data_IF_559083403443
#
_entry.id   IF_559083403443
#
_cell.length_a   1.000
_cell.length_b   1.000
_cell.length_c   1.000
_cell.angle_alpha   90.00
_cell.angle_beta   90.00
_cell.angle_gamma   90.00
#
_symmetry.space_group_name_H-M   'P 1'
#
loop_
_entity.id
_entity.type
_entity.pdbx_description
1 polymer ?
#
# COMPACT_ATOMS: atom_id res chain seq x y z
N UNK A 1 10.09 26.67 -15.68
CA UNK A 1 9.95 27.72 -16.63
C UNK A 1 8.10 28.13 -16.76
N UNK A 2 7.57 29.51 -16.70
CA UNK A 2 6.23 30.12 -16.55
C UNK A 2 5.95 29.66 -17.91
N UNK A 3 4.81 28.65 -18.21
CA UNK A 3 4.10 28.92 -19.39
C UNK A 3 3.09 30.08 -19.79
N UNK A 4 4.12 31.00 -20.17
CA UNK A 4 3.48 32.50 -20.94
C UNK A 4 2.38 31.61 -21.47
N UNK A 5 0.80 32.47 -21.28
CA UNK A 5 -0.50 32.42 -21.76
C UNK A 5 -0.33 32.46 -23.30
N UNK A 6 -0.49 31.27 -24.22
CA UNK A 6 -1.15 31.42 -25.05
C UNK A 6 -2.79 31.96 -25.38
N UNK A 7 -3.39 33.25 -25.87
CA UNK A 7 -4.78 33.43 -26.19
C UNK A 7 -5.18 32.71 -27.36
N UNK A 8 -5.91 31.73 -27.03
CA UNK A 8 -6.33 30.50 -27.76
C UNK A 8 -7.36 31.48 -28.84
N UNK A 9 -7.75 30.77 -29.94
CA UNK A 9 -8.22 31.76 -31.45
C UNK A 9 -10.13 31.98 -30.73
N UNK A 10 -10.27 30.41 -30.30
CA UNK A 10 -11.64 30.57 -29.62
C UNK A 10 -12.08 31.86 -28.76
N UNK A 11 -11.11 31.93 -27.91
CA UNK A 11 -11.40 33.10 -26.53
C UNK A 11 -11.38 34.42 -27.81
N UNK A 12 -10.90 35.02 -28.30
CA UNK A 12 -10.53 35.89 -29.31
C UNK A 12 -12.26 36.14 -29.64
N UNK A 13 -12.47 35.09 -30.41
CA UNK A 13 -13.99 35.37 -31.28
C UNK A 13 -14.83 35.15 -30.15
N UNK A 14 -14.61 34.50 -28.92
CA UNK A 14 -15.97 34.92 -28.00
C UNK A 14 -15.91 36.58 -27.34
N UNK A 15 -14.89 37.11 -27.09
CA UNK A 15 -14.61 38.39 -26.57
C UNK A 15 -15.02 39.34 -27.54
N UNK A 16 -14.56 39.08 -28.72
CA UNK A 16 -15.62 39.62 -29.99
C UNK A 16 -17.24 39.61 -29.78
N UNK A 17 -17.53 38.39 -30.08
CA UNK A 17 -18.92 38.25 -29.84
C UNK A 17 -19.63 38.92 -28.40
N UNK A 18 -19.17 38.80 -27.70
CA UNK A 18 -19.26 39.72 -26.48
C UNK A 18 -19.29 40.97 -26.57
N UNK A 19 -18.18 41.54 -27.00
CA UNK A 19 -17.67 43.39 -26.99
C UNK A 19 -19.16 43.82 -27.92
N UNK A 20 -19.80 42.99 -29.08
CA UNK A 20 -20.74 43.31 -29.56
C UNK A 20 -22.01 43.06 -29.22
N UNK A 21 -22.82 42.05 -28.42
CA UNK A 21 -23.44 42.24 -27.34
C UNK A 21 -23.29 43.53 -26.51
N UNK A 22 -22.78 43.45 -25.75
CA UNK A 22 -22.21 44.45 -24.78
C UNK A 22 -22.35 46.31 -25.15
N UNK A 23 -21.59 45.98 -26.42
CA UNK A 23 -21.48 47.62 -26.87
C UNK A 23 -23.18 48.40 -27.22
N UNK A 24 -23.97 46.74 -27.95
CA UNK A 24 -25.18 47.18 -28.54
C UNK A 24 -25.93 47.68 -27.52
N UNK A 25 -25.92 46.99 -25.88
CA UNK A 25 -26.82 47.26 -25.05
C UNK A 25 -26.50 48.58 -24.98
N UNK A 26 -25.24 48.68 -23.99
CA UNK A 26 -24.87 50.40 -24.08
C UNK A 26 -25.43 51.16 -24.70
N UNK A 27 -24.79 50.84 -25.93
CA UNK A 27 -24.88 52.03 -26.88
C UNK A 27 -26.97 52.47 -26.96
N UNK A 28 -27.69 51.33 -26.95
CA UNK A 28 -29.22 51.68 -26.91
C UNK A 28 -29.94 52.82 -25.42
N UNK A 29 -28.66 52.15 -24.45
CA UNK A 29 -28.87 52.59 -22.81
C UNK A 29 -28.79 54.24 -22.84
N UNK A 30 -27.15 54.54 -23.11
CA UNK A 30 -26.36 55.74 -22.91
C UNK A 30 -26.39 56.53 -24.27
N UNK A 31 -26.75 56.21 -25.19
CA UNK A 31 -26.80 56.96 -27.14
C UNK A 31 -25.52 57.18 -26.87
N UNK A 32 -24.46 56.40 -26.46
CA UNK A 32 -22.84 56.40 -27.51
C UNK A 32 -22.76 56.27 -28.38
N UNK A 33 -21.79 56.54 -29.09
CA UNK A 33 -21.37 56.06 -30.38
C UNK A 33 -20.80 54.42 -30.16
N UNK A 34 -21.80 53.91 -31.02
CA UNK A 34 -21.48 52.07 -30.82
C UNK A 34 -19.94 51.52 -30.83
N UNK A 35 -19.20 52.02 -32.04
CA UNK A 35 -18.01 51.84 -32.16
C UNK A 35 -16.70 52.02 -31.00
N UNK A 36 -17.22 53.06 -30.33
CA UNK A 36 -16.26 53.49 -29.32
C UNK A 36 -16.56 52.57 -28.12
N UNK A 37 -17.69 52.34 -27.63
CA UNK A 37 -18.16 51.26 -26.66
C UNK A 37 -17.59 50.02 -27.29
N UNK A 38 -17.67 49.72 -28.35
CA UNK A 38 -17.01 48.05 -28.70
C UNK A 38 -15.53 48.31 -28.83
N UNK A 39 -14.93 49.23 -28.62
CA UNK A 39 -13.07 49.24 -28.55
C UNK A 39 -12.77 49.25 -26.96
N UNK A 40 -13.87 49.78 -26.53
CA UNK A 40 -13.54 49.76 -25.00
C UNK A 40 -13.49 48.34 -24.04
N UNK A 41 -14.60 48.13 -24.41
CA UNK A 41 -15.07 47.12 -23.68
C UNK A 41 -14.39 45.56 -24.51
N UNK A 42 -13.86 45.47 -25.42
CA UNK A 42 -12.85 44.63 -26.50
C UNK A 42 -11.82 45.35 -25.71
N UNK A 43 -11.20 45.95 -25.56
CA UNK A 43 -10.03 46.55 -24.65
C UNK A 43 -9.66 45.54 -22.69
N UNK A 44 -10.91 46.44 -22.32
CA UNK A 44 -11.09 46.11 -21.45
C UNK A 44 -11.05 43.91 -21.45
N UNK A 45 -11.79 43.46 -21.96
CA UNK A 45 -12.02 41.99 -22.08
C UNK A 45 -10.88 41.17 -22.15
N UNK A 46 -10.14 41.91 -23.40
CA UNK A 46 -8.70 41.50 -23.37
C UNK A 46 -7.50 41.68 -21.88
N UNK A 47 -7.32 42.92 -21.56
CA UNK A 47 -6.93 43.04 -20.84
C UNK A 47 -7.03 42.55 -19.53
N UNK A 48 -8.53 41.97 -18.99
CA UNK A 48 -9.08 41.36 -18.32
C UNK A 48 -8.09 39.78 -18.11
N UNK A 49 -8.57 39.21 -19.46
CA UNK A 49 -7.97 38.16 -19.79
C UNK A 49 -6.40 37.62 -19.51
N UNK A 50 -5.39 38.57 -19.36
CA UNK A 50 -3.94 38.93 -19.42
C UNK A 50 -3.56 38.90 -17.93
N UNK A 51 -4.36 39.87 -17.01
CA UNK A 51 -4.49 39.72 -15.99
C UNK A 51 -5.08 38.35 -15.01
N UNK A 52 -6.15 38.01 -15.51
CA UNK A 52 -6.66 36.51 -14.94
C UNK A 52 -6.70 35.64 -15.50
N UNK A 53 -5.91 34.92 -16.26
CA UNK A 53 -5.96 33.82 -17.00
C UNK A 53 -6.70 32.54 -16.85
N UNK A 54 -8.02 32.78 -17.16
CA UNK A 54 -8.81 31.63 -16.75
C UNK A 54 -8.93 30.38 -17.40
N UNK A 55 -8.69 29.35 -17.35
CA UNK A 55 -8.17 28.31 -18.69
C UNK A 55 -10.19 28.19 -18.67
N UNK A 56 -10.58 29.09 -19.59
CA UNK A 56 -12.19 28.68 -19.69
C UNK A 56 -12.01 27.59 -20.82
N UNK A 57 -12.42 26.40 -20.66
CA UNK A 57 -12.90 25.10 -21.21
C UNK A 57 -14.65 25.48 -20.79
N UNK A 58 -15.18 26.23 -21.90
CA UNK A 58 -16.78 25.57 -21.89
C UNK A 58 -17.70 26.11 -20.83
N UNK A 59 -17.49 27.34 -20.98
CA UNK A 59 -18.19 28.26 -20.04
C UNK A 59 -19.73 28.11 -19.62
N UNK A 60 -20.53 26.48 -19.62
CA UNK A 60 -22.19 26.51 -19.79
C UNK A 60 -22.26 25.60 -18.40
N UNK A 61 -20.90 24.30 -18.50
CA UNK A 61 -20.97 23.17 -17.72
C UNK A 61 -20.36 23.80 -16.14
N UNK A 62 -19.45 24.48 -15.93
CA UNK A 62 -18.66 24.36 -15.09
C UNK A 62 -19.11 24.59 -13.51
N UNK A 63 -20.40 24.97 -13.48
CA UNK A 63 -21.44 25.13 -11.83
C UNK A 63 -22.00 24.16 -11.44
N UNK A 64 -22.29 23.06 -12.35
CA UNK A 64 -23.11 21.93 -11.93
C UNK A 64 -22.30 20.91 -11.68
N UNK A 65 -20.98 20.65 -12.49
CA UNK A 65 -20.69 19.46 -12.24
C UNK A 65 -19.62 19.50 -11.14
N UNK A 66 -19.25 20.22 -10.86
CA UNK A 66 -18.16 21.16 -9.47
C UNK A 66 -18.71 20.57 -8.34
N UNK A 67 -19.47 20.11 -7.96
CA UNK A 67 -20.09 19.86 -6.63
C UNK A 67 -20.32 18.03 -6.78
N UNK A 68 -20.55 17.44 -7.96
CA UNK A 68 -20.56 16.38 -7.99
C UNK A 68 -19.17 15.71 -7.65
N UNK A 69 -18.35 16.42 -8.06
CA UNK A 69 -16.74 16.09 -7.58
C UNK A 69 -16.06 15.84 -6.61
N UNK A 70 -16.41 16.79 -5.98
CA UNK A 70 -16.35 16.98 -4.34
C UNK A 70 -16.79 15.74 -3.44
N UNK A 71 -17.75 15.18 -3.78
CA UNK A 71 -18.42 13.78 -3.16
C UNK A 71 -17.92 12.90 -3.57
N UNK A 72 -17.52 13.03 -4.59
CA UNK A 72 -16.86 11.33 -5.21
C UNK A 72 -15.43 11.35 -4.78
N UNK A 73 -15.05 12.45 -4.73
CA UNK A 73 -13.55 12.59 -4.05
C UNK A 73 -13.19 12.01 -2.89
N UNK A 74 -14.47 12.74 -2.10
CA UNK A 74 -14.57 12.36 -0.33
C UNK A 74 -15.21 10.68 -0.08
N UNK A 75 -15.61 10.09 -1.16
CA UNK A 75 -15.44 8.44 -1.58
C UNK A 75 -14.74 7.94 -1.41
N UNK A 76 -13.83 7.99 -2.16
CA UNK A 76 -12.21 7.91 -2.97
C UNK A 76 -11.23 7.70 -1.44
N UNK A 77 -11.44 7.91 -1.03
CA UNK A 77 -10.75 8.01 1.04
C UNK A 77 -11.17 6.39 1.48
N UNK A 78 -10.66 5.47 0.66
CA UNK A 78 -10.25 4.15 0.97
C UNK A 78 -8.81 4.73 1.73
N UNK A 79 -8.40 4.65 3.01
CA UNK A 79 -7.33 4.88 3.92
C UNK A 79 -6.27 3.80 3.13
N UNK A 80 -5.44 4.43 2.52
CA UNK A 80 -4.09 3.88 1.51
C UNK A 80 -3.60 3.72 2.66
N UNK A 81 -3.62 2.29 3.01
CA UNK A 81 -3.13 1.27 3.44
C UNK A 81 -1.52 1.18 3.44
N UNK A 82 -0.91 1.51 4.47
CA UNK A 82 0.35 2.08 4.18
C UNK A 82 1.27 1.20 5.08
N UNK A 83 1.83 0.27 4.41
CA UNK A 83 2.48 -1.05 4.85
C UNK A 83 3.58 -0.60 5.07
N UNK A 84 4.02 0.45 5.83
CA UNK A 84 5.69 1.12 5.86
C UNK A 84 6.83 0.41 6.59
N UNK A 85 6.50 -0.87 7.25
CA UNK A 85 7.25 -1.73 8.27
C UNK A 85 7.83 -3.09 6.79
N UNK A 86 7.17 -2.61 5.25
CA UNK A 86 7.89 -3.41 4.27
C UNK A 86 9.17 -2.72 3.63
N UNK A 87 9.36 -1.23 3.89
CA UNK A 87 10.61 -0.48 3.91
C UNK A 87 11.67 -0.94 4.78
N UNK A 88 11.67 -1.67 5.69
CA UNK A 88 12.45 -2.24 6.10
C UNK A 88 13.22 -3.09 6.02
N UNK A 89 12.48 -4.11 5.27
CA UNK A 89 13.47 -5.04 4.59
C UNK A 89 13.84 -5.13 3.41
N UNK A 90 14.62 -5.52 3.32
CA UNK A 90 16.08 -5.83 1.97
C UNK A 90 15.20 -6.04 0.81
N UNK A 91 15.22 -5.03 0.30
CA UNK A 91 15.01 -5.26 -1.59
C UNK A 91 15.92 -5.64 -2.24
N UNK A 92 15.53 -7.07 -2.82
CA UNK A 92 16.15 -8.01 -3.70
C UNK A 92 15.98 -7.71 -5.33
N UNK A 93 15.10 -6.55 -5.54
CA UNK A 93 14.34 -6.66 -6.92
C UNK A 93 15.47 -6.76 -8.17
N UNK A 94 16.68 -6.46 -7.63
CA UNK A 94 17.55 -6.62 -9.00
C UNK A 94 18.50 -8.17 -9.63
N UNK A 95 18.16 -8.81 -8.75
CA UNK A 95 18.10 -10.12 -8.98
C UNK A 95 17.14 -10.93 -9.14
N UNK A 96 15.66 -10.08 -9.84
CA UNK A 96 14.34 -10.62 -10.52
C UNK A 96 15.10 -11.13 -11.98
N UNK A 97 15.06 -12.73 -12.56
CA UNK A 97 15.19 -12.68 -13.60
C UNK A 97 13.90 -12.89 -14.54
N UNK A 98 13.53 -13.11 -15.88
CA UNK A 98 12.18 -13.00 -16.44
C UNK A 98 12.22 -14.40 -17.15
N UNK A 99 11.52 -15.11 -16.81
CA UNK A 99 11.95 -16.19 -17.91
C UNK A 99 11.10 -15.80 -19.21
N UNK A 100 11.49 -16.17 -20.45
CA UNK A 100 11.73 -15.47 -22.17
C UNK A 100 10.21 -15.55 -22.35
N UNK A 101 9.06 -16.06 -21.55
CA UNK A 101 7.58 -15.23 -21.71
C UNK A 101 7.08 -14.36 -21.33
N UNK A 102 8.17 -13.85 -20.16
CA UNK A 102 7.79 -12.65 -19.33
C UNK A 102 6.80 -13.01 -18.31
N UNK A 103 6.04 -14.25 -18.37
CA UNK A 103 4.92 -15.03 -17.66
C UNK A 103 5.30 -15.45 -16.47
N UNK A 104 6.14 -15.33 -15.84
CA UNK A 104 6.93 -16.21 -15.16
C UNK A 104 8.57 -15.50 -14.86
N UNK A 105 8.16 -15.02 -13.55
CA UNK A 105 9.48 -13.91 -12.74
C UNK A 105 9.74 -14.50 -11.34
N UNK A 106 11.15 -14.54 -11.66
CA UNK A 106 11.90 -16.11 -10.32
C UNK A 106 13.38 -15.03 -10.09
N UNK A 107 13.13 -15.49 -8.66
CA UNK A 107 14.29 -15.12 -7.80
C UNK A 107 14.75 -16.08 -7.77
N UNK A 108 16.54 -15.62 -7.79
CA UNK A 108 17.36 -16.89 -6.85
C UNK A 108 18.33 -16.61 -6.08
N UNK A 109 18.21 -17.17 -4.66
CA UNK A 109 18.88 -16.95 -3.77
C UNK A 109 19.80 -17.93 -3.52
N UNK A 110 21.29 -17.67 -3.10
CA UNK A 110 22.45 -18.48 -3.51
C UNK A 110 22.36 -18.93 -1.28
N UNK A 111 22.18 -20.04 -1.27
CA UNK A 111 21.78 -20.02 0.17
C UNK A 111 23.45 -20.85 0.14
N UNK A 112 24.01 -20.24 1.54
CA UNK A 112 25.79 -20.53 1.76
C UNK A 112 25.95 -21.02 3.08
N UNK A 113 25.77 -22.61 2.86
CA UNK A 113 25.34 -23.98 3.89
C UNK A 113 26.12 -23.33 5.05
N UNK A 114 25.95 -24.11 5.91
CA UNK A 114 25.94 -23.92 7.49
C UNK A 114 27.45 -23.97 7.38
N UNK A 115 28.07 -22.65 8.49
CA UNK A 115 29.44 -22.67 9.01
C UNK A 115 30.20 -23.73 9.46
N UNK A 116 31.43 -23.58 8.90
CA UNK A 116 32.61 -24.93 9.70
C UNK A 116 32.46 -24.77 10.98
N UNK A 117 32.56 -26.13 11.38
CA UNK A 117 32.66 -26.67 12.76
C UNK A 117 33.76 -26.12 13.58
N UNK A 118 33.97 -25.89 14.40
CA UNK A 118 34.90 -24.95 15.17
C UNK A 118 35.51 -26.24 15.92
N UNK A 119 36.71 -26.63 15.32
CA UNK A 119 37.30 -27.59 16.51
C UNK A 119 38.33 -26.80 17.91
N UNK A 120 38.27 -26.83 18.98
CA UNK A 120 38.68 -26.41 20.59
C UNK A 120 39.45 -27.12 20.92
N UNK A 121 41.27 -26.76 20.64
CA UNK A 121 42.21 -27.23 21.42
C UNK A 121 41.85 -29.20 20.74
N UNK A 122 42.16 -29.03 19.26
CA UNK A 122 42.20 -30.16 18.69
C UNK A 122 43.62 -30.58 19.07
N UNK A 123 43.77 -31.94 18.70
CA UNK A 123 44.78 -32.60 18.93
C UNK A 123 44.88 -33.72 17.92
N UNK A 124 44.12 -34.05 17.12
CA UNK A 124 43.89 -35.24 16.00
C UNK A 124 44.16 -34.39 14.75
N UNK A 125 45.15 -34.69 14.53
CA UNK A 125 45.67 -34.24 12.75
C UNK A 125 45.72 -35.41 12.04
N UNK A 126 45.58 -35.63 10.37
CA UNK A 126 44.99 -34.37 9.97
C UNK A 126 43.89 -34.07 10.11
N UNK A 127 43.54 -32.54 10.16
CA UNK A 127 41.66 -31.95 10.10
C UNK A 127 41.30 -32.39 8.88
N UNK A 128 40.47 -32.37 9.05
CA UNK A 128 39.36 -32.76 7.87
C UNK A 128 38.91 -31.87 7.08
N UNK A 129 38.64 -32.13 5.78
CA UNK A 129 37.97 -30.38 4.99
C UNK A 129 36.53 -30.83 4.81
N UNK A 130 36.05 -29.21 5.34
CA UNK A 130 34.45 -29.31 5.05
C UNK A 130 34.44 -28.25 3.95
N UNK A 131 33.41 -29.10 2.87
CA UNK A 131 32.89 -28.39 1.74
C UNK A 131 31.72 -27.66 2.15
N UNK A 132 31.81 -26.09 2.06
CA UNK A 132 30.48 -25.60 1.87
C UNK A 132 29.28 -26.11 1.05
N UNK A 133 28.38 -26.55 1.42
CA UNK A 133 27.32 -26.61 0.03
C UNK A 133 26.67 -25.27 -0.28
N UNK A 134 26.83 -25.15 -1.22
CA UNK A 134 26.06 -23.88 -2.03
C UNK A 134 24.64 -24.27 -2.32
N UNK A 135 23.93 -23.83 -2.03
CA UNK A 135 22.43 -24.60 -2.47
C UNK A 135 21.81 -23.23 -3.04
N UNK A 136 20.67 -23.22 -3.96
CA UNK A 136 19.88 -22.15 -5.03
C UNK A 136 18.66 -22.24 -3.99
N UNK A 137 18.00 -21.47 -3.93
CA UNK A 137 16.49 -21.78 -3.40
C UNK A 137 15.73 -20.41 -4.60
N UNK A 138 15.56 -21.05 -4.75
CA UNK A 138 14.13 -20.22 -5.91
C UNK A 138 12.63 -20.07 -5.41
N UNK A 139 12.61 -18.38 -6.04
CA UNK A 139 11.06 -18.07 -5.57
C UNK A 139 10.93 -17.59 -6.29
N UNK A 140 9.48 -18.43 -6.91
CA UNK A 140 8.58 -17.70 -7.86
C UNK A 140 7.64 -16.07 -7.14
N UNK A 141 7.84 -14.73 -7.99
CA UNK A 141 6.97 -13.78 -7.54
C UNK A 141 5.42 -14.54 -7.92
N UNK A 142 4.78 -13.57 -6.97
CA UNK A 142 3.09 -13.86 -6.76
C UNK A 142 2.68 -12.93 -7.82
N UNK A 143 1.92 -13.30 -8.80
CA UNK A 143 1.39 -12.25 -10.23
C UNK A 143 -0.30 -11.98 -9.86
N UNK A 144 -0.07 -10.51 -9.55
CA UNK A 144 -1.31 -9.59 -9.04
C UNK A 144 -1.69 -9.17 -10.15
N UNK A 145 -3.20 -9.68 -10.67
CA UNK A 145 -3.91 -9.15 -11.62
C UNK A 145 -5.41 -8.96 -11.65
N UNK A 146 -5.76 -7.22 -11.84
CA UNK A 146 -6.66 -6.77 -11.66
C UNK A 146 -7.77 -7.45 -12.91
N UNK A 147 -9.19 -7.20 -12.16
CA UNK A 147 -10.39 -7.80 -13.45
C UNK A 147 -10.21 -6.44 -14.33
N UNK A 148 -10.14 -6.62 -15.50
CA UNK A 148 -10.87 -5.52 -16.57
C UNK A 148 -12.08 -4.41 -16.40
N UNK A 149 -11.60 -3.29 -16.41
CA UNK A 149 -12.62 -2.37 -16.11
C UNK A 149 -12.94 -1.65 -17.13
N UNK A 150 -14.22 -1.71 -17.69
CA UNK A 150 -14.88 -0.86 -19.15
C UNK A 150 -14.91 0.81 -19.01
N UNK A 151 -14.78 1.51 -19.40
CA UNK A 151 -14.97 3.02 -19.56
C UNK A 151 -15.58 3.06 -21.19
N UNK A 152 -16.77 3.09 -21.00
CA UNK A 152 -17.72 3.72 -22.26
C UNK A 152 -17.43 5.00 -22.85
N UNK A 153 -17.59 5.38 -24.56
CA UNK A 153 -17.26 6.59 -24.56
C UNK A 153 -18.56 7.76 -24.72
N UNK A 154 -19.14 7.04 -24.39
CA UNK A 154 -20.21 8.09 -23.50
C UNK A 154 -20.25 9.13 -22.38
N UNK A 155 -19.73 7.89 -21.19
CA UNK A 155 -18.35 7.93 -19.96
C UNK A 155 -17.31 9.39 -20.14
N UNK A 156 -16.90 8.98 -21.48
CA UNK A 156 -15.42 9.49 -21.74
C UNK A 156 -15.57 11.15 -21.80
N UNK A 157 -17.01 11.27 -23.09
CA UNK A 157 -17.60 12.62 -23.22
C UNK A 157 -18.72 13.16 -22.33
N UNK A 158 -19.05 12.64 -21.33
CA UNK A 158 -20.10 13.46 -20.32
C UNK A 158 -19.44 13.71 -19.18
N UNK A 159 -18.38 13.34 -19.29
CA UNK A 159 -17.62 13.95 -17.37
C UNK A 159 -16.40 14.88 -17.87
N UNK A 160 -16.45 16.12 -16.89
CA UNK A 160 -15.12 16.59 -17.07
C UNK A 160 -13.87 16.54 -16.76
N UNK A 161 -14.15 15.01 -16.09
CA UNK A 161 -12.46 14.50 -15.54
C UNK A 161 -11.84 13.71 -15.85
N UNK A 162 -10.80 13.36 -16.07
CA UNK A 162 -9.91 12.19 -16.72
C UNK A 162 -10.35 10.78 -15.72
N UNK A 163 -11.42 10.16 -16.04
CA UNK A 163 -12.17 9.21 -15.90
C UNK A 163 -10.94 7.72 -15.92
N UNK A 164 -9.70 8.06 -16.55
CA UNK A 164 -8.93 6.98 -16.52
C UNK A 164 -8.00 6.97 -15.71
N UNK A 165 -7.79 8.39 -15.58
CA UNK A 165 -6.39 8.04 -14.68
C UNK A 165 -7.33 7.85 -12.77
N UNK A 166 -8.64 8.03 -12.72
CA UNK A 166 -9.47 7.65 -12.08
C UNK A 166 -9.29 6.28 -11.98
N UNK A 167 -10.09 5.51 -12.90
CA UNK A 167 -9.85 4.02 -12.73
C UNK A 167 -7.98 3.66 -12.52
N UNK A 168 -7.12 4.25 -13.28
CA UNK A 168 -6.01 3.70 -12.85
C UNK A 168 -5.65 3.86 -11.76
N UNK A 169 -6.00 4.90 -10.90
CA UNK A 169 -5.52 5.15 -9.16
C UNK A 169 -6.67 3.90 -8.67
N UNK A 170 -7.71 3.90 -8.84
CA UNK A 170 -8.58 2.45 -8.15
C UNK A 170 -7.77 1.05 -8.32
N UNK A 171 -7.30 0.85 -9.59
CA UNK A 171 -6.48 -0.42 -9.76
C UNK A 171 -5.42 -0.40 -8.86
N UNK A 172 -4.19 0.32 -8.98
CA UNK A 172 -3.33 0.69 -8.37
C UNK A 172 -3.52 0.50 -7.03
N UNK A 173 -4.52 0.94 -6.53
CA UNK A 173 -4.64 1.00 -4.86
C UNK A 173 -5.35 -0.34 -4.44
N UNK A 174 -5.91 -0.92 -5.42
CA UNK A 174 -6.61 -2.19 -5.27
C UNK A 174 -5.57 -3.07 -5.19
N UNK A 175 -4.39 -3.52 -5.97
CA UNK A 175 -3.40 -3.89 -6.29
C UNK A 175 -2.82 -3.83 -5.05
N UNK A 176 -1.94 -2.64 -4.60
CA UNK A 176 -1.32 -2.48 -3.36
C UNK A 176 -1.91 -3.18 -2.27
N UNK A 177 -3.46 -2.95 -1.91
CA UNK A 177 -3.91 -3.50 -0.73
C UNK A 177 -3.94 -5.08 -1.09
N UNK A 178 -4.23 -5.80 -1.99
CA UNK A 178 -3.30 -7.27 -1.67
C UNK A 178 -2.33 -7.37 -1.90
N UNK A 179 -1.29 -6.86 -2.55
CA UNK A 179 0.02 -6.57 -2.11
C UNK A 179 0.69 -6.93 -0.74
N UNK A 180 0.29 -6.08 0.24
CA UNK A 180 0.57 -6.02 1.40
C UNK A 180 -0.16 -6.55 2.51
N UNK A 181 -1.35 -7.18 1.70
CA UNK A 181 -1.95 -8.42 2.81
C UNK A 181 -1.01 -9.70 2.80
N UNK A 182 -1.13 -10.19 1.45
CA UNK A 182 -0.49 -11.20 0.73
C UNK A 182 1.02 -11.11 1.49
N UNK A 183 2.37 -10.05 1.63
CA UNK A 183 2.98 -9.50 2.35
C UNK A 183 3.24 -10.31 3.77
N UNK A 184 2.38 -9.80 4.17
CA UNK A 184 1.65 -9.74 5.71
C UNK A 184 1.59 -11.40 6.27
N UNK A 185 1.06 -12.00 5.15
CA UNK A 185 0.51 -13.52 5.59
C UNK A 185 1.91 -14.33 5.32
N UNK A 186 2.72 -13.83 4.28
CA UNK A 186 3.61 -14.68 3.85
C UNK A 186 4.86 -14.66 4.96
N UNK A 187 4.88 -13.03 5.88
CA UNK A 187 5.64 -12.89 7.22
C UNK A 187 5.04 -13.62 8.17
N UNK A 188 4.15 -14.39 8.42
CA UNK A 188 3.72 -14.68 9.26
C UNK A 188 4.28 -16.49 9.45
N UNK A 189 4.40 -16.99 10.76
CA UNK A 189 4.77 -18.78 10.85
C UNK A 189 3.43 -19.74 10.26
N UNK A 190 3.61 -20.80 9.76
CA UNK A 190 2.58 -21.52 9.20
C UNK A 190 2.38 -22.57 10.62
N UNK A 191 3.04 -22.70 11.00
CA UNK A 191 2.92 -23.61 12.56
C UNK A 191 3.74 -23.29 13.61
N UNK A 192 3.45 -23.40 14.99
CA UNK A 192 4.35 -23.64 16.02
C UNK A 192 5.62 -23.83 15.87
N UNK A 193 6.95 -23.61 15.72
CA UNK A 193 7.84 -24.48 16.10
C UNK A 193 9.16 -24.02 16.60
N UNK A 194 10.34 -24.33 17.28
CA UNK A 194 11.23 -23.88 17.85
C UNK A 194 12.00 -22.69 16.91
N UNK A 195 12.04 -22.24 15.92
CA UNK A 195 12.89 -21.76 15.11
C UNK A 195 11.58 -20.53 14.60
N UNK A 196 10.29 -21.12 14.22
CA UNK A 196 9.54 -20.13 14.24
C UNK A 196 7.66 -19.52 15.05
N UNK A 197 8.15 -19.18 16.24
CA UNK A 197 7.21 -19.36 17.52
C UNK A 197 5.86 -19.16 17.28
N UNK A 198 4.73 -19.14 17.32
CA UNK A 198 3.93 -19.23 17.65
C UNK A 198 3.55 -19.01 19.14
N UNK A 199 2.56 -17.77 19.82
CA UNK A 199 2.97 -17.25 21.04
C UNK A 199 1.51 -17.40 21.05
N UNK A 200 0.36 -17.70 22.40
CA UNK A 200 -0.85 -17.55 22.54
C UNK A 200 -1.32 -16.17 23.55
N UNK A 201 -1.92 -15.61 23.36
CA UNK A 201 -1.77 -14.48 24.56
C UNK A 201 -2.43 -15.44 25.74
N UNK A 202 -2.21 -14.66 26.88
CA UNK A 202 -2.56 -14.81 28.44
C UNK A 202 -3.39 -14.18 28.98
N UNK A 203 -3.85 -12.98 28.47
CA UNK A 203 -4.33 -11.57 29.27
C UNK A 203 -5.85 -12.40 30.06
N UNK A 204 -6.40 -11.17 30.38
CA UNK A 204 -7.93 -11.29 30.96
C UNK A 204 -8.83 -11.96 29.49
N UNK A 205 -9.75 -12.64 29.64
CA UNK A 205 -10.71 -13.10 29.26
C UNK A 205 -11.87 -11.79 28.82
N UNK A 206 -12.15 -11.77 27.42
CA UNK A 206 -12.93 -10.52 27.23
C UNK A 206 -13.61 -11.17 25.95
N UNK A 207 -15.24 -11.80 25.68
CA UNK A 207 -15.65 -11.91 24.91
C UNK A 207 -15.36 -13.62 24.17
N UNK A 208 -14.85 -14.60 24.95
CA UNK A 208 -14.38 -15.79 25.44
C UNK A 208 -13.51 -15.71 24.06
N UNK A 209 -12.12 -14.46 23.85
CA UNK A 209 -11.02 -14.17 23.75
C UNK A 209 -10.14 -14.17 24.74
N UNK A 210 -8.95 -14.30 24.73
CA UNK A 210 -7.78 -13.80 25.96
C UNK A 210 -7.05 -12.33 25.44
N UNK A 211 -7.06 -11.41 25.86
CA UNK A 211 -5.94 -10.45 25.74
C UNK A 211 -4.65 -10.02 25.09
N UNK A 212 -4.09 -10.03 24.60
CA UNK A 212 -2.25 -9.36 24.66
C UNK A 212 -2.22 -8.66 25.70
N UNK A 213 -0.96 -9.14 26.04
CA UNK A 213 -0.13 -8.49 27.39
C UNK A 213 1.07 -8.39 27.02
N UNK A 214 1.54 -7.25 27.83
CA UNK A 214 2.79 -6.92 27.49
C UNK A 214 3.81 -8.23 27.89
N UNK A 215 3.67 -9.07 29.12
CA UNK A 215 4.58 -9.95 29.48
C UNK A 215 4.39 -11.02 28.41
N UNK A 216 3.26 -10.95 26.72
CA UNK A 216 2.98 -11.60 25.79
C UNK A 216 4.14 -11.39 24.85
N UNK A 217 4.20 -10.30 25.13
CA UNK A 217 5.08 -9.50 23.74
C UNK A 217 7.04 -9.57 24.41
N UNK A 218 7.12 -10.05 26.10
CA UNK A 218 8.02 -10.01 26.40
C UNK A 218 8.79 -11.74 26.25
N UNK A 219 7.77 -12.40 26.51
CA UNK A 219 7.77 -14.09 26.04
C UNK A 219 8.33 -14.35 24.79
N UNK A 220 7.26 -13.35 24.05
CA UNK A 220 7.64 -14.20 21.94
C UNK A 220 9.14 -13.61 21.95
N UNK A 221 9.45 -12.02 22.75
CA UNK A 221 10.84 -11.62 22.42
C UNK A 221 11.64 -12.77 22.84
N UNK A 222 11.40 -13.49 24.16
CA UNK A 222 12.32 -14.42 24.35
C UNK A 222 12.60 -15.42 23.28
N UNK A 223 11.58 -16.03 23.38
CA UNK A 223 11.35 -17.48 22.24
C UNK A 223 12.19 -17.04 20.72
N UNK A 224 12.08 -16.02 20.24
CA UNK A 224 13.07 -15.26 18.99
C UNK A 224 14.18 -15.44 19.92
N UNK A 225 14.55 -14.72 20.65
CA UNK A 225 16.47 -15.33 21.17
C UNK A 225 16.36 -16.36 21.34
N UNK A 226 15.91 -17.29 21.60
CA UNK A 226 16.07 -19.31 22.05
C UNK A 226 15.88 -19.14 20.57
N UNK A 227 15.53 -19.14 19.86
CA UNK A 227 15.82 -19.04 18.32
C UNK A 227 17.13 -18.68 18.06
N UNK A 228 17.88 -18.03 18.68
CA UNK A 228 18.87 -17.21 17.91
C UNK A 228 18.59 -15.95 17.04
N UNK A 229 18.13 -15.59 17.31
CA UNK A 229 17.47 -14.19 16.33
C UNK A 229 18.42 -13.31 17.35
N UNK A 230 18.90 -12.43 16.19
CA UNK A 230 19.85 -11.13 17.20
C UNK A 230 18.16 -9.91 17.74
N UNK A 231 18.62 -9.56 18.92
CA UNK A 231 18.00 -8.14 19.29
C UNK A 231 18.76 -6.91 18.99
N UNK A 232 19.11 -6.22 17.81
CA UNK A 232 19.52 -5.63 17.24
C UNK A 232 18.98 -4.60 17.28
N UNK A 233 17.52 -4.16 17.21
CA UNK A 233 16.63 -3.36 17.06
C UNK A 233 16.01 -3.53 15.75
N UNK A 234 16.73 -4.48 14.96
CA UNK A 234 15.80 -4.92 13.55
C UNK A 234 14.56 -6.10 13.62
N UNK A 235 14.01 -6.21 15.01
CA UNK A 235 12.91 -7.02 15.28
C UNK A 235 11.57 -5.85 14.73
N UNK A 236 10.53 -6.40 14.32
CA UNK A 236 9.62 -5.71 13.86
C UNK A 236 8.68 -6.72 14.07
N UNK A 237 7.61 -5.38 15.02
CA UNK A 237 6.31 -6.51 15.26
C UNK A 237 4.90 -5.09 14.47
N UNK A 238 4.33 -6.32 13.88
CA UNK A 238 3.34 -5.55 13.03
C UNK A 238 2.07 -5.83 13.93
N UNK A 239 1.09 -5.08 14.72
CA UNK A 239 0.14 -5.47 15.66
C UNK A 239 -0.98 -4.99 15.17
N UNK A 240 -1.81 -6.19 15.09
CA UNK A 240 -3.40 -6.01 14.82
C UNK A 240 -4.13 -4.95 15.60
N UNK A 241 -5.09 -4.47 15.17
CA UNK A 241 -5.95 -3.36 15.75
C UNK A 241 -6.22 -3.83 17.56
N UNK A 242 -6.96 -4.93 17.29
CA UNK A 242 -7.42 -5.43 18.88
C UNK A 242 -6.21 -5.95 19.80
N UNK A 243 -5.08 -6.55 19.32
CA UNK A 243 -3.97 -6.53 19.93
C UNK A 243 -3.34 -5.00 20.38
N UNK A 244 -3.49 -4.41 19.82
CA UNK A 244 -2.74 -2.87 20.03
C UNK A 244 -4.02 -2.34 21.12
N UNK A 245 -4.94 -2.26 21.07
CA UNK A 245 -5.52 -1.47 21.28
C UNK A 245 -5.82 -2.39 23.23
N UNK A 246 -5.57 -4.15 23.41
CA UNK A 246 -5.33 -4.02 24.43
C UNK A 246 -4.10 -3.76 25.21
N UNK A 247 -3.27 -3.86 24.37
CA UNK A 247 -1.74 -3.45 25.07
C UNK A 247 -1.83 -1.81 25.48
N UNK A 248 -2.22 -0.77 24.55
CA UNK A 248 -2.60 0.62 24.93
C UNK A 248 -3.23 0.75 26.42
N UNK A 249 -4.17 -0.08 26.42
CA UNK A 249 -4.79 0.11 27.80
C UNK A 249 -4.63 -0.34 28.88
N UNK A 250 -3.50 -1.54 28.62
CA UNK A 250 -2.72 -2.07 30.04
C UNK A 250 -1.60 -0.90 29.77
N UNK A 251 -1.05 -0.63 29.01
CA UNK A 251 0.56 0.23 29.12
C UNK A 251 -0.09 1.70 29.91
N UNK A 252 -1.58 2.18 29.19
CA UNK A 252 -1.61 3.48 29.70
C UNK A 252 -2.34 3.69 31.43
N UNK A 253 -2.55 2.19 32.16
CA UNK A 253 -2.61 1.76 33.28
C UNK A 253 -0.94 1.81 34.33
N UNK A 254 -0.62 1.26 33.91
CA UNK A 254 0.94 0.45 34.45
C UNK A 254 2.36 1.15 33.93
N UNK A 255 2.62 1.52 32.38
CA UNK A 255 3.62 1.78 31.66
C UNK A 255 3.54 3.46 31.21
N UNK A 256 3.18 4.29 31.19
CA UNK A 256 3.11 5.98 30.92
C UNK A 256 3.79 5.94 30.08
N UNK A 257 5.38 5.81 30.25
CA UNK A 257 6.15 5.87 29.69
C UNK A 257 6.48 5.44 28.41
N UNK A 258 5.62 4.24 28.08
CA UNK A 258 5.79 3.86 26.73
C UNK A 258 4.39 3.96 25.85
N UNK A 259 3.85 4.96 26.23
CA UNK A 259 2.38 5.70 25.39
C UNK A 259 3.84 7.06 24.96
N UNK A 260 3.25 7.64 24.11
CA UNK A 260 3.28 8.69 23.06
C UNK A 260 1.91 9.73 23.56
N UNK A 261 1.96 10.59 25.02
CA UNK A 261 1.05 11.42 25.18
C UNK A 261 0.50 12.11 24.19
N UNK A 262 1.08 12.84 22.94
CA UNK A 262 0.49 13.50 22.02
C UNK A 262 -0.29 12.75 20.71
N UNK A 263 -0.38 11.45 20.70
CA UNK A 263 -0.46 10.77 19.51
C UNK A 263 -1.44 9.70 20.26
N UNK A 264 -1.58 9.28 21.69
CA UNK A 264 -2.48 8.21 22.28
C UNK A 264 -1.27 6.71 22.43
N UNK A 265 -0.54 6.09 20.98
CA UNK A 265 0.05 5.51 20.17
C UNK A 265 0.85 4.82 21.32
N UNK A 266 1.59 3.69 21.10
CA UNK A 266 2.44 3.24 21.66
C UNK A 266 3.43 3.50 20.63
N UNK A 267 4.95 3.33 21.74
CA UNK A 267 6.26 4.29 21.10
C UNK A 267 6.59 3.44 20.02
N UNK A 268 7.28 3.77 19.25
CA UNK A 268 8.02 2.86 17.48
C UNK A 268 9.12 1.78 18.52
N UNK A 269 9.35 2.25 19.67
CA UNK A 269 10.45 0.70 19.75
C UNK A 269 9.69 0.67 21.16
N UNK A 270 9.48 -0.99 21.43
CA UNK A 270 8.51 -1.36 22.41
C UNK A 270 9.28 -2.51 22.82
N UNK A 271 9.78 -3.09 24.08
CA UNK A 271 10.75 -4.20 23.85
C UNK A 271 11.34 -4.75 23.30
N UNK A 272 12.35 -3.82 22.52
CA UNK A 272 13.49 -4.24 21.68
C UNK A 272 12.52 -4.65 20.22
N UNK A 273 11.23 -4.50 20.17
CA UNK A 273 10.65 -4.62 18.80
C UNK A 273 10.52 -2.68 17.94
N UNK A 274 10.41 -3.13 16.55
CA UNK A 274 9.83 -1.64 16.24
C UNK A 274 8.61 -1.74 16.44
N UNK A 275 7.81 -1.25 16.27
CA UNK A 275 6.14 -1.75 16.60
C UNK A 275 5.71 -1.08 15.03
N UNK A 276 5.04 -1.27 14.30
CA UNK A 276 3.47 -1.36 13.25
C UNK A 276 2.48 -1.20 13.22
N UNK A 277 0.94 -0.96 12.77
CA UNK A 277 -0.27 -1.03 13.01
C UNK A 277 -0.52 -1.59 11.28
N UNK A 278 -1.07 -2.67 11.12
CA UNK A 278 -1.72 -2.84 10.18
C UNK A 278 -3.03 -3.74 10.68
N UNK A 279 -4.22 -3.52 9.83
CA UNK A 279 -5.03 -4.29 9.69
C UNK A 279 -5.40 -5.80 9.05
N UNK A 280 -5.55 -5.88 7.71
CA UNK A 280 -5.28 -6.81 7.08
C UNK A 280 -4.09 -7.95 7.62
N UNK A 281 -4.17 -8.75 8.85
CA UNK A 281 -3.70 -9.50 9.31
C UNK A 281 -4.18 -11.17 8.95
N UNK A 282 -2.98 -12.31 9.12
CA UNK A 282 -3.37 -13.62 9.21
C UNK A 282 -4.49 -13.92 9.85
N UNK A 283 -4.77 -14.79 9.99
CA UNK A 283 -5.63 -15.82 10.94
C UNK A 283 -5.09 -17.18 11.14
N UNK A 284 -5.35 -17.61 12.41
CA UNK A 284 -4.95 -19.07 13.08
C UNK A 284 -5.92 -19.40 13.18
N UNK A 285 -6.09 -21.05 13.11
CA UNK A 285 -7.23 -22.02 12.83
C UNK A 285 -7.39 -22.00 14.68
N UNK A 286 -8.67 -21.92 15.39
CA UNK A 286 -8.65 -22.43 16.75
C UNK A 286 -8.24 -23.46 17.17
N UNK A 287 -8.46 -24.29 16.62
CA UNK A 287 -7.80 -25.50 16.53
C UNK A 287 -7.08 -26.00 17.02
N UNK A 288 -5.84 -25.74 16.14
CA UNK A 288 -4.35 -26.09 16.36
C UNK A 288 -3.26 -25.06 16.07
N UNK A 289 -3.72 -23.93 16.02
CA UNK A 289 -3.04 -22.32 15.95
C UNK A 289 -1.93 -22.80 14.93
N UNK A 290 -3.31 -23.28 13.46
CA UNK A 290 -1.95 -23.44 12.47
C UNK A 290 -2.69 -22.65 11.48
N UNK A 291 -1.92 -21.47 10.89
CA UNK A 291 -2.26 -20.54 9.66
C UNK A 291 -3.44 -20.72 8.62
N UNK A 292 -4.26 -20.09 8.52
CA UNK A 292 -5.40 -20.08 7.86
C UNK A 292 -4.76 -20.02 6.24
N UNK A 293 -4.90 -20.36 4.92
CA UNK A 293 -4.72 -19.78 3.65
C UNK A 293 -5.24 -18.44 3.41
N UNK A 294 -4.13 -17.81 2.34
CA UNK A 294 -4.27 -16.70 2.03
C UNK A 294 -5.93 -16.21 1.26
N UNK A 295 -6.70 -15.40 1.59
CA UNK A 295 -8.12 -15.56 0.97
C UNK A 295 -9.50 -15.84 1.48
N UNK A 296 -9.16 -16.79 2.33
CA UNK A 296 -10.12 -17.33 3.88
C UNK A 296 -10.95 -15.94 4.04
N UNK A 297 -12.22 -15.96 4.13
CA UNK A 297 -12.63 -15.14 5.22
C UNK A 297 -12.93 -15.95 7.01
N UNK A 298 -12.73 -14.59 7.61
CA UNK A 298 -12.49 -14.96 8.53
C UNK A 298 -13.48 -14.95 9.61
N UNK A 299 -13.50 -16.19 10.69
CA UNK A 299 -14.99 -16.77 11.43
C UNK A 299 -14.40 -16.73 12.69
N UNK A 300 -15.20 -15.98 13.18
CA UNK A 300 -14.92 -16.22 14.77
C UNK A 300 -15.00 -16.67 15.37
N UNK A 301 -15.68 -18.03 15.18
CA UNK A 301 -15.87 -19.05 15.90
C UNK A 301 -14.65 -20.27 15.80
N UNK A 302 -14.26 -20.30 14.57
CA UNK A 302 -12.91 -20.68 14.10
C UNK A 302 -11.47 -20.51 13.95
N UNK A 303 -11.64 -19.10 14.05
CA UNK A 303 -10.29 -18.47 13.30
C UNK A 303 -10.07 -17.52 14.87
N UNK A 304 -8.96 -17.62 14.92
CA UNK A 304 -7.77 -16.63 15.30
C UNK A 304 -7.17 -15.14 15.13
N UNK A 305 -7.56 -14.17 15.83
CA UNK A 305 -6.46 -13.07 14.98
C UNK A 305 -5.62 -12.81 15.93
N UNK A 306 -3.95 -12.51 14.87
CA UNK A 306 -2.46 -12.84 14.92
C UNK A 306 -2.43 -11.18 14.95
N UNK A 307 -0.80 -10.74 15.40
CA UNK A 307 -0.14 -10.54 15.02
C UNK A 307 0.97 -10.67 14.45
N UNK A 308 2.15 -10.13 13.76
CA UNK A 308 2.83 -10.91 13.30
C UNK A 308 4.99 -10.63 13.67
N UNK A 309 5.38 -10.86 13.74
CA UNK A 309 6.99 -10.76 14.29
C UNK A 309 7.53 -11.47 13.39
N UNK A 310 8.80 -10.34 12.96
CA UNK A 310 9.84 -11.06 12.16
C UNK A 310 11.13 -9.64 12.30
N UNK A 311 12.45 -10.56 11.99
CA UNK A 311 13.20 -10.58 11.81
C UNK A 311 14.04 -9.45 10.09
N UNK A 312 14.06 -8.21 10.21
CA UNK A 312 13.71 -7.41 8.85
C UNK A 312 15.59 -8.54 8.15
N UNK A 313 16.38 -8.36 8.64
CA UNK A 313 17.73 -8.68 7.58
C UNK A 313 17.55 -10.12 7.06
N UNK A 314 16.80 -10.85 7.82
CA UNK A 314 16.30 -12.49 7.15
C UNK A 314 15.15 -12.37 6.39
N UNK A 315 14.49 -11.56 5.94
CA UNK A 315 13.78 -11.39 4.96
C UNK A 315 14.42 -11.09 3.64
N UNK A 316 13.81 -10.86 2.90
CA UNK A 316 13.50 -10.36 1.44
C UNK A 316 11.97 -9.68 0.75
N UNK A 317 12.55 -8.89 0.20
CA UNK A 317 11.38 -8.55 -0.75
C UNK A 317 11.67 -8.40 -2.41
N UNK A 318 11.00 -8.73 -3.33
CA UNK A 318 11.42 -8.37 -4.72
C UNK A 318 10.13 -7.57 -5.27
N UNK A 319 10.55 -7.04 -6.13
CA UNK A 319 9.32 -6.27 -6.70
C UNK A 319 9.71 -6.60 -8.42
N UNK A 320 8.88 -6.91 -9.20
CA UNK A 320 8.57 -7.89 -10.72
C UNK A 320 8.20 -6.35 -11.30
N UNK A 321 7.81 -6.63 -13.12
CA UNK A 321 7.67 -5.61 -14.09
C UNK A 321 6.19 -5.23 -13.97
N UNK A 322 5.52 -4.21 -13.57
CA UNK A 322 4.72 -3.61 -13.55
C UNK A 322 3.79 -3.17 -15.09
N UNK A 323 3.16 -4.18 -15.68
CA UNK A 323 2.43 -3.95 -16.72
C UNK A 323 0.84 -3.52 -16.99
N UNK A 324 0.58 -2.77 -17.73
CA UNK A 324 -1.00 -1.96 -18.01
C UNK A 324 -1.56 -2.59 -19.50
N UNK A 325 -2.75 -3.14 -19.17
CA UNK A 325 -3.26 -3.40 -20.30
C UNK A 325 -4.28 -2.82 -20.63
N UNK A 326 -4.11 -2.06 -21.86
CA UNK A 326 -5.59 -1.17 -22.51
C UNK A 326 -5.83 -1.99 -24.25
N UNK A 327 -7.19 -1.69 -24.23
CA UNK A 327 -7.68 -2.41 -24.92
C UNK A 327 -8.42 -1.36 -25.74
N UNK A 328 -8.52 -0.54 -27.20
CA UNK A 328 -9.57 0.63 -27.67
C UNK A 328 -10.59 -0.17 -28.27
N UNK A 329 -11.40 0.85 -28.04
CA UNK A 329 -12.79 0.56 -28.40
C UNK A 329 -13.06 0.44 -29.24
N UNK A 330 -14.05 -0.66 -29.70
CA UNK A 330 -13.83 -1.65 -30.90
C UNK A 330 -15.72 -1.17 -31.00
N UNK A 331 -16.11 -0.93 -32.46
CA UNK A 331 -17.14 -0.92 -33.20
C UNK A 331 -18.98 -1.90 -32.09
N UNK A 332 -18.39 -2.79 -31.60
CA UNK A 332 -19.40 -3.21 -30.76
C UNK A 332 -19.86 -2.86 -29.91
N UNK A 333 -18.21 -2.69 -28.68
CA UNK A 333 -18.52 -2.64 -27.70
C UNK A 333 -18.46 -0.88 -26.93
N UNK A 334 -18.08 -0.02 -27.96
CA UNK A 334 -17.76 1.33 -27.83
C UNK A 334 -16.96 1.78 -26.55
N UNK A 335 -16.02 1.07 -26.05
CA UNK A 335 -15.52 0.94 -24.61
C UNK A 335 -14.23 0.98 -24.67
N UNK A 336 -13.44 1.19 -24.29
CA UNK A 336 -12.05 1.20 -23.50
C UNK A 336 -12.10 0.50 -22.68
N UNK A 337 -11.05 -0.53 -22.39
CA UNK A 337 -11.01 -1.38 -21.47
C UNK A 337 -9.75 -1.43 -20.89
N UNK A 338 -9.15 -1.27 -19.46
CA UNK A 338 -7.89 -1.28 -18.59
C UNK A 338 -7.94 -2.55 -17.65
N UNK A 339 -6.63 -2.80 -17.65
CA UNK A 339 -5.93 -3.85 -16.57
C UNK A 339 -4.90 -3.88 -16.10
N UNK A 340 -4.23 -4.41 -15.32
CA UNK A 340 -3.10 -4.17 -14.61
C UNK A 340 -2.48 -5.35 -14.22
N UNK A 341 -1.01 -5.91 -14.35
CA UNK A 341 -0.59 -6.92 -14.16
C UNK A 341 0.73 -6.69 -13.24
N UNK A 342 0.89 -6.58 -11.89
CA UNK A 342 2.35 -6.43 -11.16
C UNK A 342 2.75 -7.80 -10.42
N UNK A 343 3.77 -7.44 -10.89
CA UNK A 343 4.72 -9.01 -9.73
C UNK A 343 5.57 -8.32 -8.20
N UNK A 344 4.91 -9.46 -7.56
CA UNK A 344 5.72 -8.90 -6.38
C UNK A 344 5.75 -9.96 -5.28
N UNK A 345 6.72 -10.44 -4.64
CA UNK A 345 6.85 -11.11 -3.41
C UNK A 345 7.46 -10.69 -2.09
N UNK A 346 7.46 -11.22 -1.02
CA UNK A 346 7.66 -10.95 0.19
C UNK A 346 7.89 -11.96 0.94
N UNK A 347 9.22 -12.53 1.45
CA UNK A 347 9.37 -13.89 1.92
C UNK A 347 10.31 -13.83 2.96
N UNK A 348 10.56 -15.03 3.85
CA UNK A 348 12.10 -14.99 4.63
C UNK A 348 13.21 -15.74 4.00
N UNK A 349 14.09 -15.51 3.80
CA UNK A 349 15.30 -16.27 3.46
C UNK A 349 15.05 -17.96 3.57
N UNK A 350 14.83 -18.22 5.03
CA UNK A 350 15.37 -19.10 5.65
C UNK A 350 13.73 -19.39 6.46
N UNK A 351 13.25 -20.46 6.60
CA UNK A 351 12.11 -20.97 7.46
C UNK A 351 12.59 -20.50 9.42
N UNK A 352 12.60 -19.39 9.52
CA UNK A 352 13.34 -18.97 10.74
C UNK A 352 12.88 -17.32 10.72
N UNK A 353 12.94 -16.99 12.15
CA UNK A 353 13.34 -15.52 12.51
C UNK A 353 12.22 -14.54 11.90
N UNK A 354 10.42 -15.36 11.73
CA UNK A 354 9.42 -15.14 11.74
C UNK A 354 8.81 -15.89 13.18
N UNK A 355 7.62 -15.17 13.54
CA UNK A 355 6.82 -15.68 14.32
C UNK A 355 5.75 -14.70 14.14
N UNK A 356 4.63 -15.13 14.89
CA UNK A 356 3.00 -14.90 15.38
C UNK A 356 2.48 -14.86 17.31
N UNK A 357 1.90 -13.56 17.45
CA UNK A 357 0.92 -13.65 18.57
C UNK A 357 -0.09 -13.80 18.38
N UNK A 358 -0.92 -14.91 18.77
CA UNK A 358 -2.04 -15.36 18.04
C UNK A 358 -3.40 -15.45 19.31
N UNK A 359 -4.46 -14.73 19.15
CA UNK A 359 -5.40 -14.32 20.08
C UNK A 359 -5.59 -16.30 20.46
N UNK A 360 -5.43 -16.18 22.27
CA UNK A 360 -6.52 -18.03 22.35
C UNK A 360 -7.55 -17.83 22.54
N UNK A 361 -8.18 -18.78 22.85
CA UNK A 361 -9.86 -18.68 23.37
C UNK A 361 -9.56 -18.71 24.73
N UNK A 362 -10.60 -18.81 25.55
CA UNK A 362 -11.24 -18.65 26.81
C UNK A 362 -10.95 -20.14 27.56
#
# INVERSE_FOLDING_TARGET
>A
MKNKGKISIPAILINICLAIIASFLIGLATGFDFMVVSAVVFVLGTVTQFIFPTKVKGLIYAGVYREIWTGELVESFQPEIEASFLNEIPDESRHVQSSGTGENQVIHLVDIGADPEVLINNTTYPIGYSTLANGDISFQLDKFTTVATKVTDDELYAITYDKIAVVNKKHKNAILAKKFAKAVHALAPQANSVNTPVHLTTGATVGGKKLATVDDLIDLGGKLSAAKVPDDGNRILVLNTVHNTALVKEVKNFYKDYINVATGALRPLFHGFKVYLYHEMPFYLAADNTKVSFGAVFNPATHNIASVVFYAPDMFRAEGTTKMYYDEPDTQNQAAAVNYRHYYLVAPKKARAIGALVTANA
#
